data_IF_794547557376
#
_entry.id   IF_794547557376
#
_cell.length_a   1.000
_cell.length_b   1.000
_cell.length_c   1.000
_cell.angle_alpha   90.00
_cell.angle_beta   90.00
_cell.angle_gamma   90.00
#
_symmetry.space_group_name_H-M   'P 1'
#
loop_
_entity.id
_entity.type
_entity.pdbx_description
1 polymer ?
#
# COMPACT_ATOMS: atom_id res chain seq x y z
N UNK A 1 -2.12 35.43 -1.51
CA UNK A 1 -0.18 35.70 -1.47
C UNK A 1 0.08 34.02 -1.53
N UNK A 2 0.69 33.73 -2.63
CA UNK A 2 1.01 32.43 -2.69
C UNK A 2 2.44 31.89 -2.37
N UNK A 3 3.39 32.40 -1.58
CA UNK A 3 4.51 32.40 -0.96
C UNK A 3 4.78 31.37 -0.45
N UNK A 4 3.23 30.49 0.31
CA UNK A 4 3.76 29.37 1.36
C UNK A 4 3.12 28.31 0.98
N UNK A 5 3.22 28.12 -0.79
CA UNK A 5 3.23 26.43 -0.93
C UNK A 5 4.32 25.71 -0.69
N UNK A 6 4.76 25.30 -0.06
CA UNK A 6 5.56 23.91 -0.22
C UNK A 6 5.79 23.26 -1.64
N UNK A 7 7.03 23.30 -2.42
CA UNK A 7 6.86 22.59 -3.66
C UNK A 7 6.93 21.38 -3.73
N UNK A 8 5.93 20.76 -2.62
CA UNK A 8 5.35 19.34 -2.45
C UNK A 8 4.01 19.27 -2.84
N UNK A 9 2.82 20.28 -2.52
CA UNK A 9 1.98 20.21 -3.23
C UNK A 9 1.36 20.46 -4.90
N UNK A 10 2.55 21.29 -5.28
CA UNK A 10 2.13 21.26 -6.79
C UNK A 10 2.02 19.97 -7.64
N UNK A 11 2.93 18.95 -6.82
CA UNK A 11 2.88 17.41 -7.54
C UNK A 11 1.47 16.85 -7.12
N UNK A 12 1.31 16.97 -6.01
CA UNK A 12 -0.36 16.59 -6.04
C UNK A 12 -1.42 16.82 -6.68
N UNK A 13 -1.45 18.08 -6.98
CA UNK A 13 -2.26 18.82 -7.83
C UNK A 13 -2.26 18.72 -9.30
N UNK A 14 -0.93 17.89 -10.15
CA UNK A 14 -0.51 17.94 -11.79
C UNK A 14 -0.95 16.17 -11.42
N UNK A 15 -0.57 15.54 -10.40
CA UNK A 15 -0.87 14.34 -10.73
C UNK A 15 -2.22 13.43 -10.58
N UNK A 16 -2.78 14.56 -9.87
CA UNK A 16 -4.80 13.70 -9.84
C UNK A 16 -5.34 14.61 -10.40
N UNK A 17 -5.47 14.50 -11.67
CA UNK A 17 -6.36 14.79 -12.80
C UNK A 17 -7.06 16.12 -12.79
N UNK A 18 -6.94 17.34 -12.08
CA UNK A 18 -7.58 18.47 -11.18
C UNK A 18 -7.97 19.28 -12.38
N UNK A 19 -9.23 19.00 -12.94
CA UNK A 19 -9.93 20.41 -13.47
C UNK A 19 -9.70 21.42 -12.72
N UNK A 20 -9.06 22.00 -12.93
CA UNK A 20 -8.81 23.58 -12.87
C UNK A 20 -10.01 24.60 -13.29
N UNK A 21 -10.73 24.76 -13.02
CA UNK A 21 -12.16 25.23 -13.28
C UNK A 21 -11.39 27.18 -12.70
N UNK A 22 -10.51 27.43 -13.39
CA UNK A 22 -9.60 28.98 -13.22
C UNK A 22 -9.83 29.57 -14.47
N UNK A 23 -10.42 30.44 -14.56
CA UNK A 23 -10.68 31.85 -15.73
C UNK A 23 -9.43 32.16 -16.31
N UNK A 24 -9.39 31.80 -17.70
CA UNK A 24 -8.73 31.16 -18.80
C UNK A 24 -7.36 31.96 -19.18
N UNK A 25 -6.77 32.90 -18.07
CA UNK A 25 -5.67 33.68 -18.50
C UNK A 25 -4.38 32.50 -17.69
N UNK A 26 -4.82 31.81 -16.77
CA UNK A 26 -3.58 30.76 -16.06
C UNK A 26 -3.78 29.41 -16.81
N UNK A 27 -4.47 28.98 -17.80
CA UNK A 27 -4.29 27.93 -18.72
C UNK A 27 -2.74 28.30 -19.56
N UNK A 28 -2.79 29.42 -19.77
CA UNK A 28 -2.09 30.25 -21.18
C UNK A 28 -0.49 29.60 -20.60
N UNK A 29 -0.08 30.04 -19.11
CA UNK A 29 1.14 30.35 -18.74
C UNK A 29 1.38 28.42 -18.40
N UNK A 30 0.53 27.66 -18.12
CA UNK A 30 1.04 26.05 -17.98
C UNK A 30 1.50 25.36 -18.98
N UNK A 31 1.04 25.82 -19.91
CA UNK A 31 1.26 25.21 -21.43
C UNK A 31 2.64 25.54 -21.52
N UNK A 32 3.09 27.12 -21.56
CA UNK A 32 3.62 27.22 -22.40
C UNK A 32 5.18 26.82 -21.22
N UNK A 33 5.48 26.16 -20.10
CA UNK A 33 6.04 25.80 -19.01
C UNK A 33 6.23 24.20 -19.10
N UNK A 34 5.10 23.37 -19.23
CA UNK A 34 5.03 21.83 -19.73
C UNK A 34 6.20 21.86 -21.33
N UNK A 35 6.50 22.68 -22.06
CA UNK A 35 6.96 22.60 -23.70
C UNK A 35 8.38 22.56 -23.44
N UNK A 36 8.85 23.37 -22.45
CA UNK A 36 10.41 23.82 -22.28
C UNK A 36 11.50 22.85 -21.31
N UNK A 37 10.44 22.16 -20.32
CA UNK A 37 11.09 21.12 -19.39
C UNK A 37 10.91 19.73 -20.09
N UNK A 38 10.23 19.23 -20.87
CA UNK A 38 9.85 17.46 -20.64
C UNK A 38 10.13 17.34 -22.10
N UNK A 39 10.81 17.87 -23.12
CA UNK A 39 10.61 17.35 -24.51
C UNK A 39 9.92 16.02 -24.95
N UNK A 40 10.54 14.74 -24.01
CA UNK A 40 10.57 13.37 -23.92
C UNK A 40 9.33 12.65 -23.20
N UNK A 41 8.57 13.64 -22.10
CA UNK A 41 7.79 12.83 -21.49
C UNK A 41 6.87 12.13 -22.15
N UNK A 42 7.10 10.69 -21.75
CA UNK A 42 5.82 10.02 -22.15
C UNK A 42 5.01 9.82 -20.57
N UNK A 43 4.18 10.05 -20.64
CA UNK A 43 3.00 9.87 -19.78
C UNK A 43 3.12 8.47 -19.17
N UNK A 44 3.41 7.85 -18.26
CA UNK A 44 3.54 6.45 -18.26
C UNK A 44 2.11 6.17 -18.39
N UNK A 45 1.33 5.11 -18.58
CA UNK A 45 -0.39 4.70 -18.74
C UNK A 45 -0.31 4.76 -17.06
N UNK A 46 -1.32 5.27 -16.64
CA UNK A 46 -2.35 5.02 -15.48
C UNK A 46 -2.90 4.17 -15.50
N UNK A 47 -2.30 2.62 -15.33
CA UNK A 47 -2.63 1.40 -15.11
C UNK A 47 -3.83 1.35 -14.54
N UNK A 48 -4.85 1.26 -15.13
CA UNK A 48 -6.48 1.32 -14.72
C UNK A 48 -6.57 0.56 -13.69
N UNK A 49 -5.53 -0.13 -12.73
CA UNK A 49 -6.30 -1.22 -11.60
C UNK A 49 -5.84 -0.20 -10.53
N UNK A 50 -6.07 1.15 -10.31
CA UNK A 50 -6.18 1.32 -9.05
C UNK A 50 -8.00 1.57 -8.94
N UNK A 51 -8.84 1.47 -9.39
CA UNK A 51 -9.93 1.64 -9.48
C UNK A 51 -10.79 0.46 -8.84
N UNK A 52 -9.90 -0.68 -7.87
CA UNK A 52 -10.65 -1.19 -6.55
C UNK A 52 -9.71 -1.59 -5.88
N UNK A 53 -9.52 -1.10 -4.52
CA UNK A 53 -8.86 -1.64 -3.77
C UNK A 53 -8.83 -3.12 -3.41
N UNK A 54 -8.02 -3.67 -3.71
CA UNK A 54 -8.03 -5.49 -4.36
C UNK A 54 -7.84 -5.12 -2.45
N UNK A 55 -8.74 -6.16 -1.75
CA UNK A 55 -8.03 -6.63 -0.41
C UNK A 55 -7.21 -7.49 -0.70
N UNK A 56 -5.99 -7.62 0.13
CA UNK A 56 -5.03 -8.58 0.03
C UNK A 56 -5.59 -9.64 0.61
N UNK A 57 -5.23 -10.86 0.25
CA UNK A 57 -5.37 -12.34 1.02
C UNK A 57 -5.03 -12.06 2.27
N UNK A 58 -5.97 -13.25 3.17
CA UNK A 58 -5.62 -13.25 4.54
C UNK A 58 -4.72 -13.51 5.20
N UNK A 59 -3.75 -14.30 4.03
CA UNK A 59 -2.37 -14.86 3.99
C UNK A 59 -1.55 -13.55 4.33
N UNK A 60 -1.33 -12.78 3.43
CA UNK A 60 -0.76 -11.94 3.19
C UNK A 60 -1.23 -10.87 3.99
N UNK A 61 -2.25 -10.75 4.71
CA UNK A 61 -2.42 -9.96 5.85
C UNK A 61 -2.15 -10.52 6.74
N UNK A 62 -1.75 -11.46 7.58
CA UNK A 62 -1.50 -12.24 8.28
C UNK A 62 0.29 -12.35 8.22
N UNK A 63 1.13 -12.31 6.88
CA UNK A 63 2.40 -11.87 7.00
C UNK A 63 2.34 -10.81 7.12
N UNK A 64 2.20 -9.82 6.43
CA UNK A 64 2.17 -8.11 6.78
C UNK A 64 2.08 -7.89 8.62
N UNK A 65 0.88 -8.54 9.23
CA UNK A 65 0.58 -8.11 10.57
C UNK A 65 2.01 -9.02 11.61
N UNK A 66 2.66 -10.17 10.86
CA UNK A 66 3.82 -10.31 11.57
C UNK A 66 5.08 -9.83 11.63
N UNK A 67 5.01 -9.32 10.44
CA UNK A 67 6.35 -8.18 9.78
C UNK A 67 6.15 -7.10 10.95
N UNK A 68 5.27 -6.09 11.27
CA UNK A 68 4.63 -5.40 11.97
C UNK A 68 4.86 -5.56 13.52
N UNK A 69 4.67 -6.36 13.70
CA UNK A 69 4.24 -7.06 15.21
C UNK A 69 5.69 -6.65 15.62
N UNK A 70 6.77 -7.34 15.10
CA UNK A 70 8.12 -7.34 15.62
C UNK A 70 8.75 -8.40 15.81
N UNK A 71 7.94 -9.76 16.27
CA UNK A 71 8.53 -10.44 17.47
C UNK A 71 9.38 -11.35 16.30
N UNK A 72 10.26 -11.93 16.70
CA UNK A 72 11.11 -11.95 15.93
C UNK A 72 10.73 -14.06 15.79
N UNK A 73 10.69 -14.19 14.78
CA UNK A 73 10.50 -16.10 14.59
C UNK A 73 10.70 -17.21 15.47
N UNK A 74 11.42 -17.17 16.02
CA UNK A 74 12.46 -17.80 16.91
C UNK A 74 11.49 -17.78 18.28
N UNK A 75 11.09 -16.07 18.66
CA UNK A 75 10.05 -16.23 19.92
C UNK A 75 8.48 -16.62 19.89
N UNK A 76 8.11 -16.38 18.47
CA UNK A 76 7.08 -17.09 17.62
C UNK A 76 6.44 -18.89 18.61
N UNK A 77 8.02 -19.16 17.39
CA UNK A 77 8.14 -21.03 17.57
C UNK A 77 7.95 -21.16 19.20
N UNK A 78 8.96 -20.41 19.66
CA UNK A 78 8.84 -20.88 21.71
C UNK A 78 7.82 -20.75 21.76
N UNK A 79 6.60 -20.16 21.53
CA UNK A 79 5.50 -20.00 22.38
C UNK A 79 4.67 -20.66 22.16
N UNK A 80 4.33 -20.49 20.81
CA UNK A 80 3.28 -20.95 19.48
C UNK A 80 3.54 -22.48 19.40
N UNK A 81 4.73 -23.34 19.54
CA UNK A 81 5.22 -24.25 19.16
C UNK A 81 5.14 -24.49 17.83
N UNK A 82 5.17 -23.82 17.10
CA UNK A 82 4.27 -24.09 15.22
C UNK A 82 6.32 -23.69 14.36
N UNK A 83 6.69 -24.89 13.93
CA UNK A 83 7.78 -25.50 13.96
C UNK A 83 8.46 -23.90 12.58
N UNK A 84 9.37 -23.42 13.54
CA UNK A 84 10.77 -22.53 12.56
C UNK A 84 10.38 -22.70 11.11
N UNK A 85 10.60 -23.62 10.73
CA UNK A 85 10.86 -24.09 8.91
C UNK A 85 9.83 -23.50 8.58
N UNK A 86 8.28 -23.77 9.25
CA UNK A 86 7.26 -23.57 8.32
C UNK A 86 6.77 -22.22 8.76
N UNK A 87 7.59 -21.71 9.81
CA UNK A 87 6.96 -19.89 9.68
C UNK A 87 7.79 -19.15 8.24
N UNK A 88 9.11 -20.17 8.11
CA UNK A 88 10.44 -19.40 7.13
C UNK A 88 9.57 -19.21 5.84
N UNK A 89 8.69 -20.67 5.98
CA UNK A 89 8.13 -21.19 4.45
C UNK A 89 6.60 -20.69 4.05
N UNK A 90 6.25 -20.07 5.19
CA UNK A 90 5.08 -19.22 5.08
C UNK A 90 5.57 -17.76 4.92
N UNK A 91 6.08 -17.11 4.96
CA UNK A 91 6.87 -16.10 5.24
C UNK A 91 7.09 -15.77 3.99
N UNK A 92 7.81 -16.71 3.49
CA UNK A 92 8.57 -16.41 1.66
C UNK A 92 7.63 -16.40 1.03
N UNK A 93 6.17 -16.72 1.29
CA UNK A 93 5.25 -17.39 0.34
C UNK A 93 4.86 -18.81 -0.57
N UNK A 94 6.42 -19.51 -0.07
CA UNK A 94 6.48 -20.88 -0.25
C UNK A 94 5.49 -21.90 0.02
N UNK A 95 5.38 -21.68 1.30
CA UNK A 95 3.73 -22.73 1.54
C UNK A 95 3.11 -22.06 2.24
N UNK A 96 1.90 -22.69 2.75
CA UNK A 96 0.48 -22.43 3.58
C UNK A 96 0.71 -23.05 4.73
N UNK A 97 -0.03 -22.17 5.60
CA UNK A 97 -0.64 -22.93 7.14
C UNK A 97 -1.73 -23.48 6.89
N UNK A 98 -1.59 -24.56 8.26
CA UNK A 98 -2.97 -24.99 8.44
C UNK A 98 -4.02 -24.01 8.98
N UNK A 99 -5.54 -24.54 8.94
CA UNK A 99 -6.40 -23.29 9.41
C UNK A 99 -5.78 -22.90 11.24
N UNK A 100 -6.00 -24.68 11.86
CA UNK A 100 -5.16 -24.49 13.18
C UNK A 100 -3.93 -23.77 13.60
N UNK A 101 -3.06 -23.57 12.72
CA UNK A 101 -1.86 -23.15 13.63
C UNK A 101 -1.91 -21.33 13.23
N UNK A 102 -2.77 -21.29 11.82
CA UNK A 102 -3.38 -19.75 12.08
C UNK A 102 -3.86 -19.49 12.67
N UNK A 103 -4.80 -20.51 13.67
CA UNK A 103 -5.87 -19.62 15.07
C UNK A 103 -5.15 -19.54 15.96
N UNK A 104 -4.27 -20.22 15.84
CA UNK A 104 -2.98 -20.31 17.20
C UNK A 104 -1.96 -18.90 17.05
N UNK A 105 -1.64 -18.58 16.08
CA UNK A 105 -0.86 -17.44 15.69
C UNK A 105 -1.74 -16.36 15.40
N UNK A 106 -3.10 -16.15 15.68
CA UNK A 106 -4.11 -14.83 15.69
C UNK A 106 -4.15 -15.20 17.18
N UNK A 107 -4.44 -16.16 17.88
CA UNK A 107 -4.33 -15.71 19.02
C UNK A 107 -3.50 -14.85 20.10
N UNK A 108 -1.96 -15.89 19.87
CA UNK A 108 -0.94 -15.31 19.72
C UNK A 108 -0.47 -13.56 19.53
N UNK A 109 -0.90 -13.28 18.67
CA UNK A 109 -0.67 -11.98 17.79
C UNK A 109 -2.02 -11.24 18.49
N UNK A 110 -3.15 -11.60 19.23
CA UNK A 110 -4.40 -11.05 19.76
C UNK A 110 -5.33 -10.08 18.62
N UNK A 111 -5.08 -10.91 17.19
CA UNK A 111 -5.91 -10.61 16.10
C UNK A 111 -7.33 -11.35 15.81
N UNK A 112 -7.89 -10.13 15.49
CA UNK A 112 -9.68 -10.32 14.96
C UNK A 112 -9.68 -10.64 13.81
N UNK A 113 -10.38 -11.50 13.15
CA UNK A 113 -11.42 -11.35 12.45
C UNK A 113 -12.19 -10.73 12.32
N UNK A 114 -12.38 -9.49 11.36
CA UNK A 114 -14.06 -8.47 11.63
C UNK A 114 -14.61 -8.56 9.84
N UNK A 115 -15.87 -8.54 10.19
CA UNK A 115 -16.31 -8.01 8.61
C UNK A 115 -15.92 -7.09 8.44
N UNK A 116 -15.66 -6.64 6.85
CA UNK A 116 -16.10 -5.66 6.28
C UNK A 116 -17.12 -5.00 6.32
N UNK A 117 -17.37 -3.93 6.82
CA UNK A 117 -18.85 -3.02 6.78
C UNK A 117 -19.02 -2.15 5.61
N UNK A 118 -17.89 -2.26 4.70
CA UNK A 118 -18.09 -1.44 3.64
C UNK A 118 -18.94 -2.58 2.20
N UNK A 119 -19.13 -3.67 2.67
CA UNK A 119 -19.98 -4.30 1.65
C UNK A 119 -21.68 -5.17 2.68
#
# INVERSE_FOLDING_TARGET
DLSVFRTDHLRYILAEGGQFKGTGKVQSVLTHISVICFPHWKPQKADKSMARKQRSPLSDQLRTLIRESGISRYKIWRDTGVSQSLLSKFMSGAQGLSLEKIDVLCEYLALKLVRDEER
#
